data_IF_737652916548
#
_entry.id   IF_737652916548
#
_cell.length_a   1.000
_cell.length_b   1.000
_cell.length_c   1.000
_cell.angle_alpha   90.00
_cell.angle_beta   90.00
_cell.angle_gamma   90.00
#
_symmetry.space_group_name_H-M   'P 1'
#
loop_
_entity.id
_entity.type
_entity.pdbx_description
1 polymer ?
#
# COMPACT_ATOMS: atom_id res chain seq x y z
N UNK A 1 -27.69 -3.35 14.47
CA UNK A 1 -26.67 -3.04 14.58
C UNK A 1 -26.26 -4.24 15.96
N UNK A 2 -25.14 -4.40 15.89
CA UNK A 2 -24.43 -5.74 16.81
C UNK A 2 -24.25 -5.44 18.22
N UNK A 3 -25.39 -5.63 19.42
CA UNK A 3 -24.84 -5.15 20.70
C UNK A 3 -23.82 -5.71 21.10
N UNK A 4 -23.00 -5.87 20.07
CA UNK A 4 -21.56 -5.89 21.20
C UNK A 4 -20.75 -4.20 20.61
N UNK A 5 -21.62 -3.84 19.72
CA UNK A 5 -21.25 -2.76 19.54
C UNK A 5 -21.69 -1.26 20.20
N UNK A 6 -23.04 -1.54 20.99
CA UNK A 6 -23.94 -0.69 21.85
C UNK A 6 -22.55 -0.28 23.04
N UNK A 7 -22.30 1.35 22.65
CA UNK A 7 -21.65 2.16 24.32
C UNK A 7 -20.18 1.57 23.64
N UNK A 8 -19.62 1.15 22.76
CA UNK A 8 -17.98 1.06 22.63
C UNK A 8 -17.25 2.40 22.93
N UNK A 9 -17.73 3.12 22.26
CA UNK A 9 -17.62 4.85 22.84
C UNK A 9 -17.17 4.68 23.93
N UNK A 10 -17.89 4.46 24.73
CA UNK A 10 -18.04 5.01 26.41
C UNK A 10 -16.99 4.05 27.06
N UNK A 11 -16.18 2.91 25.92
CA UNK A 11 -15.14 2.04 26.87
C UNK A 11 -13.69 2.47 27.13
N UNK A 12 -13.11 1.89 27.43
CA UNK A 12 -11.56 2.70 27.52
C UNK A 12 -10.71 1.46 26.04
N UNK A 13 -9.83 1.95 25.56
CA UNK A 13 -9.35 1.72 24.45
C UNK A 13 -9.18 0.11 24.28
N UNK A 14 -8.87 -0.58 25.62
CA UNK A 14 -8.36 -1.61 25.95
C UNK A 14 -9.43 -2.26 25.38
N UNK A 15 -10.77 -2.02 26.29
CA UNK A 15 -12.25 -3.00 26.17
C UNK A 15 -12.45 -2.78 25.13
N UNK A 16 -12.61 -1.68 23.79
CA UNK A 16 -13.16 -1.69 22.73
C UNK A 16 -12.05 -2.35 21.97
N UNK A 17 -11.10 -2.21 22.18
CA UNK A 17 -10.11 -3.16 21.14
C UNK A 17 -10.43 -4.25 21.05
N UNK A 18 -10.30 -5.02 22.71
CA UNK A 18 -10.76 -6.57 22.80
C UNK A 18 -12.34 -7.14 21.86
N UNK A 19 -13.43 -6.05 22.20
CA UNK A 19 -14.61 -6.06 21.30
C UNK A 19 -14.27 -6.35 20.10
N UNK A 20 -13.93 -5.47 19.26
CA UNK A 20 -13.58 -5.66 18.09
C UNK A 20 -12.57 -7.16 17.21
N UNK A 21 -11.97 -7.03 18.07
CA UNK A 21 -11.07 -8.49 17.77
C UNK A 21 -12.03 -9.60 17.78
N UNK A 22 -12.70 -9.78 18.70
CA UNK A 22 -13.61 -10.83 19.16
C UNK A 22 -14.75 -10.52 17.62
N UNK A 23 -15.17 -9.80 17.36
CA UNK A 23 -16.20 -9.87 16.07
C UNK A 23 -15.43 -10.03 15.22
N UNK A 24 -14.04 -9.88 14.81
CA UNK A 24 -13.37 -10.22 13.59
C UNK A 24 -13.39 -12.02 13.94
N UNK A 25 -12.92 -12.67 14.96
CA UNK A 25 -12.69 -13.58 15.24
C UNK A 25 -13.76 -14.56 14.96
N UNK A 26 -15.14 -13.98 15.52
CA UNK A 26 -16.33 -15.17 15.66
C UNK A 26 -16.31 -15.24 14.37
N UNK A 27 -16.00 -14.84 12.96
CA UNK A 27 -16.37 -15.29 11.72
C UNK A 27 -18.04 -14.64 11.13
N UNK A 28 -18.33 -13.79 12.26
CA UNK A 28 -20.05 -13.22 11.73
C UNK A 28 -19.51 -12.31 10.86
N UNK A 29 -21.05 -12.57 9.63
CA UNK A 29 -21.09 -11.34 9.06
C UNK A 29 -21.49 -9.84 9.53
N UNK A 30 -21.07 -9.20 9.30
CA UNK A 30 -21.51 -7.74 10.03
C UNK A 30 -22.07 -6.54 8.89
N UNK A 31 -23.13 -6.75 9.27
CA UNK A 31 -23.84 -5.60 8.91
C UNK A 31 -23.97 -4.15 8.40
N UNK A 32 -23.78 -3.59 7.08
CA UNK A 32 -23.31 -2.58 6.48
C UNK A 32 -23.29 -1.78 7.76
N UNK A 33 -24.42 -1.33 8.60
CA UNK A 33 -24.68 -0.50 9.83
C UNK A 33 -23.15 -0.66 10.63
N UNK A 34 -23.52 -1.78 11.09
CA UNK A 34 -22.04 -2.17 12.14
C UNK A 34 -20.59 -1.75 11.35
N UNK A 35 -20.56 -1.82 9.76
CA UNK A 35 -19.27 -1.40 9.23
C UNK A 35 -19.10 -0.18 9.20
N UNK A 36 -20.03 0.94 9.12
CA UNK A 36 -20.18 2.35 8.84
C UNK A 36 -20.39 2.26 10.40
N UNK A 37 -20.77 1.92 11.21
CA UNK A 37 -20.55 2.32 12.58
C UNK A 37 -18.77 2.41 13.32
N UNK A 38 -18.28 1.14 12.63
CA UNK A 38 -16.69 0.76 12.89
C UNK A 38 -16.07 2.22 12.21
N UNK A 39 -16.53 2.59 11.13
CA UNK A 39 -15.12 2.80 10.19
C UNK A 39 -15.30 4.42 10.92
N UNK A 40 -16.81 4.89 11.52
CA UNK A 40 -16.54 6.46 11.68
C UNK A 40 -16.09 6.93 13.37
N UNK A 41 -15.51 5.75 14.12
CA UNK A 41 -15.09 5.49 15.42
C UNK A 41 -14.24 6.36 15.62
N UNK A 42 -13.88 7.21 16.63
CA UNK A 42 -12.87 8.62 16.50
C UNK A 42 -12.20 8.15 16.84
N UNK A 43 -11.80 6.69 17.72
CA UNK A 43 -10.43 6.03 17.91
C UNK A 43 -10.30 5.36 16.27
N UNK A 44 -9.15 5.87 15.63
CA UNK A 44 -8.74 5.33 14.42
C UNK A 44 -7.91 3.94 14.05
N UNK A 45 -6.94 3.64 15.58
CA UNK A 45 -6.48 2.84 15.68
C UNK A 45 -7.31 1.11 16.15
N UNK A 46 -8.64 1.59 16.78
CA UNK A 46 -9.63 0.24 16.61
C UNK A 46 -9.97 0.48 14.59
N UNK A 47 -10.15 0.99 14.15
CA UNK A 47 -10.93 1.01 12.59
C UNK A 47 -9.95 0.47 11.96
N UNK A 48 -8.60 0.28 12.32
CA UNK A 48 -7.30 -0.14 11.62
C UNK A 48 -7.35 -1.72 12.03
N UNK A 49 -7.54 -2.25 13.48
CA UNK A 49 -7.18 -3.02 13.61
C UNK A 49 -8.60 -3.78 12.83
N UNK A 50 -9.40 -3.45 12.93
CA UNK A 50 -11.26 -3.78 12.35
C UNK A 50 -11.11 -4.25 10.68
N UNK A 51 -10.09 -3.46 9.98
CA UNK A 51 -9.92 -3.33 8.23
C UNK A 51 -8.27 -4.36 8.17
N UNK A 52 -8.35 -4.88 9.52
CA UNK A 52 -6.96 -5.61 9.17
C UNK A 52 -7.21 -6.92 9.52
N UNK A 53 -7.64 -7.12 10.90
CA UNK A 53 -8.48 -8.17 10.40
C UNK A 53 -9.72 -9.08 10.34
N UNK A 54 -10.72 -8.51 10.08
CA UNK A 54 -12.04 -8.43 9.73
C UNK A 54 -11.79 -8.70 8.18
N UNK A 55 -12.26 -10.41 7.31
CA UNK A 55 -11.96 -10.94 6.05
C UNK A 55 -13.20 -11.09 5.57
N UNK A 56 -14.59 -10.74 6.30
CA UNK A 56 -15.82 -11.14 5.73
C UNK A 56 -16.82 -10.43 4.61
N UNK A 57 -16.00 -9.33 4.37
CA UNK A 57 -16.90 -8.41 3.38
C UNK A 57 -17.61 -9.05 1.82
N UNK A 58 -18.66 -8.57 1.76
CA UNK A 58 -19.50 -8.51 0.45
C UNK A 58 -19.08 -7.26 -0.09
N UNK A 59 -19.68 -7.28 -1.66
CA UNK A 59 -19.11 -6.48 -2.62
C UNK A 59 -19.85 -5.27 -2.31
N UNK A 60 -20.80 -5.14 -1.61
CA UNK A 60 -21.57 -3.76 -1.08
C UNK A 60 -21.03 -3.41 0.40
N UNK A 61 -20.33 -4.06 0.83
CA UNK A 61 -19.84 -3.58 1.61
C UNK A 61 -18.08 -2.89 1.38
N UNK A 62 -17.67 -3.70 0.76
CA UNK A 62 -16.32 -3.00 -0.40
C UNK A 62 -16.84 -1.68 -0.95
N UNK A 63 -17.82 -1.84 -1.33
CA UNK A 63 -18.16 -0.23 -2.46
C UNK A 63 -17.77 0.47 -1.34
N UNK A 64 -19.04 0.10 -0.16
CA UNK A 64 -18.70 1.27 1.30
C UNK A 64 -17.99 1.91 1.53
N UNK A 65 -16.78 0.62 1.97
CA UNK A 65 -15.56 1.27 2.24
C UNK A 65 -14.56 2.02 1.55
N UNK A 66 -14.61 2.01 -0.32
CA UNK A 66 -14.05 2.11 -1.38
C UNK A 66 -14.52 3.56 -0.77
N UNK A 67 -16.20 3.62 -1.14
CA UNK A 67 -16.28 5.51 -1.08
C UNK A 67 -15.81 6.38 -0.19
N UNK A 68 -15.88 5.46 1.53
CA UNK A 68 -15.21 5.96 2.43
C UNK A 68 -13.81 5.89 2.53
N UNK A 69 -12.97 5.48 2.08
CA UNK A 69 -11.71 5.65 1.55
C UNK A 69 -11.33 6.92 0.78
N UNK A 70 -12.13 7.18 -0.06
CA UNK A 70 -12.00 8.29 -1.45
C UNK A 70 -12.17 9.27 -0.11
N UNK A 71 -13.40 9.58 0.00
CA UNK A 71 -13.52 10.89 1.07
C UNK A 71 -12.42 11.21 2.41
N UNK A 72 -11.64 10.21 2.95
CA UNK A 72 -10.31 10.28 3.54
C UNK A 72 -9.47 10.30 3.03
N UNK A 73 -8.78 10.40 2.27
CA UNK A 73 -7.65 11.05 1.17
C UNK A 73 -6.76 12.02 1.97
N UNK A 74 -7.61 12.55 2.01
CA UNK A 74 -7.12 14.12 2.88
C UNK A 74 -7.13 14.29 4.04
N UNK A 75 -7.20 12.91 5.19
CA UNK A 75 -7.24 12.85 5.86
C UNK A 75 -5.76 13.63 6.80
N UNK A 76 -6.16 14.43 7.69
CA UNK A 76 -4.56 14.52 8.77
C UNK A 76 -4.06 13.64 9.04
N UNK A 77 -4.26 12.56 9.96
CA UNK A 77 -3.57 11.04 10.53
C UNK A 77 -3.13 10.39 9.42
N UNK A 78 -1.87 10.55 9.35
CA UNK A 78 -1.20 9.95 8.08
C UNK A 78 -0.94 8.57 7.68
N UNK A 79 -1.17 7.71 9.27
CA UNK A 79 -0.53 6.67 10.05
C UNK A 79 -2.05 5.84 8.87
N UNK A 80 -3.23 6.29 9.76
CA UNK A 80 -4.72 6.01 9.17
C UNK A 80 -4.65 5.72 7.88
N UNK A 81 -4.44 7.21 7.04
CA UNK A 81 -4.49 6.97 5.49
C UNK A 81 -3.55 6.09 5.15
N UNK A 82 -2.39 5.69 5.38
CA UNK A 82 -1.84 4.79 4.67
C UNK A 82 -2.12 3.18 4.97
N UNK A 83 -3.03 3.12 6.11
CA UNK A 83 -4.10 1.41 6.21
C UNK A 83 -4.95 1.74 5.91
N UNK A 84 -5.65 2.69 5.37
CA UNK A 84 -6.96 2.53 4.14
C UNK A 84 -6.22 2.39 2.88
N UNK A 85 -5.07 3.20 2.22
CA UNK A 85 -4.67 2.52 1.15
C UNK A 85 -4.10 1.33 1.31
N UNK A 86 -3.89 0.74 2.08
CA UNK A 86 -2.72 -1.17 1.78
C UNK A 86 -4.21 -1.93 1.85
N UNK A 87 -5.34 -1.57 3.15
CA UNK A 87 -6.62 -2.27 2.85
C UNK A 87 -7.39 -1.96 1.85
N UNK A 88 -7.14 -0.73 0.60
CA UNK A 88 -7.65 -0.97 -0.50
C UNK A 88 -6.67 -1.81 -1.53
N UNK A 89 -5.47 -1.49 -1.18
CA UNK A 89 -4.45 -2.13 -2.31
C UNK A 89 -4.57 -4.09 -2.13
N UNK A 90 -4.98 -4.55 -0.87
CA UNK A 90 -5.19 -5.74 -0.67
C UNK A 90 -6.65 -6.20 -1.02
N UNK A 91 -7.77 -5.66 -0.99
CA UNK A 91 -9.15 -5.72 -1.37
C UNK A 91 -9.34 -5.40 -2.78
N UNK A 92 -8.33 -4.78 -3.72
CA UNK A 92 -8.09 -4.72 -5.20
C UNK A 92 -9.21 -3.04 -5.53
N UNK A 93 -9.47 -2.35 -4.29
CA UNK A 93 -10.21 -1.03 -4.73
C UNK A 93 -9.99 0.02 -5.46
N UNK A 94 -10.60 0.62 -5.66
CA UNK A 94 -10.27 1.76 -6.89
C UNK A 94 -10.56 3.05 -6.36
N UNK A 95 -9.44 3.61 -5.75
CA UNK A 95 -9.37 4.66 -4.82
C UNK A 95 -8.59 5.48 -6.02
N UNK A 96 -8.63 6.92 -5.69
CA UNK A 96 -8.68 7.64 -6.79
C UNK A 96 -7.08 8.32 -7.08
N UNK A 97 -6.95 7.80 -8.41
CA UNK A 97 -5.08 7.90 -8.88
C UNK A 97 -4.69 8.84 -8.60
N UNK A 98 -5.20 9.71 -8.62
CA UNK A 98 -4.89 11.26 -8.94
C UNK A 98 -4.21 11.65 -7.22
N UNK A 99 -5.29 11.53 -6.32
CA UNK A 99 -5.08 11.86 -4.99
C UNK A 99 -4.19 11.17 -4.84
N UNK A 100 -3.58 9.59 -5.08
CA UNK A 100 -2.83 8.93 -4.67
C UNK A 100 -1.23 9.01 -4.91
N UNK A 101 -1.57 9.47 -5.91
CA UNK A 101 -0.04 10.40 -6.91
C UNK A 101 0.27 11.34 -6.14
N UNK A 102 -0.44 12.62 -5.79
CA UNK A 102 -0.21 13.66 -4.72
C UNK A 102 0.16 13.36 -3.85
N UNK A 103 0.02 12.37 -3.10
CA UNK A 103 0.35 11.42 -1.75
C UNK A 103 1.64 11.18 -1.76
N UNK A 104 2.42 11.11 -3.15
CA UNK A 104 3.88 10.79 -3.21
C UNK A 104 5.20 12.07 -3.14
N UNK A 105 4.25 13.19 -3.21
CA UNK A 105 5.92 14.45 -2.85
C UNK A 105 5.44 14.42 -1.37
N UNK A 106 6.39 14.76 -0.81
CA UNK A 106 6.73 15.20 0.57
C UNK A 106 7.47 16.14 0.48
N UNK A 107 6.98 16.98 1.42
CA UNK A 107 8.47 18.25 2.03
C UNK A 107 9.57 17.94 3.01
N UNK A 108 8.85 16.57 3.58
CA UNK A 108 10.23 16.51 4.64
C UNK A 108 9.87 14.87 4.82
N UNK A 109 10.81 14.63 5.54
CA UNK A 109 10.82 12.28 6.10
C UNK A 109 9.96 12.19 6.70
N UNK A 110 9.15 12.82 7.08
CA UNK A 110 8.43 12.35 8.27
C UNK A 110 6.81 11.54 7.87
N UNK A 111 6.56 10.79 6.95
CA UNK A 111 5.57 9.86 6.56
C UNK A 111 5.81 9.23 5.37
N UNK A 112 7.27 8.10 5.67
CA UNK A 112 7.55 7.04 4.81
C UNK A 112 6.39 5.76 4.63
N UNK A 113 6.29 5.62 5.42
CA UNK A 113 4.26 4.48 5.27
C UNK A 113 3.59 5.01 4.46
N UNK A 114 3.18 6.62 3.92
CA UNK A 114 2.34 6.96 3.71
C UNK A 114 2.28 6.80 1.95
N UNK A 115 3.90 7.21 1.82
CA UNK A 115 4.48 7.19 0.67
C UNK A 115 4.44 5.77 -0.19
N UNK A 116 5.10 4.40 0.99
CA UNK A 116 5.16 3.54 0.55
C UNK A 116 4.20 2.45 0.19
N UNK A 117 2.67 2.99 0.89
CA UNK A 117 1.25 2.49 0.67
C UNK A 117 1.07 2.83 -0.25
N UNK A 118 0.97 4.32 -0.95
CA UNK A 118 0.66 5.09 -2.63
C UNK A 118 1.63 4.01 -3.28
N UNK A 119 2.87 4.22 -2.95
CA UNK A 119 3.62 3.25 -4.19
C UNK A 119 3.46 1.42 -4.26
N UNK A 120 3.11 1.14 -3.66
CA UNK A 120 2.16 0.14 -3.40
C UNK A 120 1.19 -0.26 -4.00
N UNK A 121 0.09 0.82 -3.73
CA UNK A 121 -1.17 0.70 -4.83
C UNK A 121 -0.74 1.04 -5.85
N UNK A 122 0.10 1.93 -6.24
CA UNK A 122 0.25 2.67 -7.79
C UNK A 122 0.97 1.36 -8.59
N UNK A 123 1.39 0.61 -7.56
CA UNK A 123 2.29 -0.92 -8.57
C UNK A 123 1.46 -1.35 -9.12
N UNK A 124 0.32 -2.03 -7.84
CA UNK A 124 -0.54 -2.47 -8.17
C UNK A 124 -1.78 -2.42 -9.20
N UNK A 125 -2.05 -0.97 -9.45
CA UNK A 125 -3.05 -0.57 -10.23
C UNK A 125 -2.40 0.65 -11.53
N UNK A 126 -0.99 0.21 -11.96
CA UNK A 126 -0.82 1.35 -12.84
C UNK A 126 -2.19 1.55 -14.33
N UNK A 127 -2.28 3.25 -14.45
CA UNK A 127 -3.17 3.63 -15.11
C UNK A 127 -2.24 4.29 -16.31
N UNK A 128 -2.56 4.13 -17.45
CA UNK A 128 -1.53 4.98 -18.88
C UNK A 128 -2.45 5.94 -19.06
N UNK A 129 -3.49 6.42 -18.52
CA UNK A 129 -3.93 7.94 -18.74
C UNK A 129 -2.88 8.31 -17.77
N UNK A 130 -2.48 8.29 -16.41
CA UNK A 130 -1.54 9.27 -15.85
C UNK A 130 -0.20 8.67 -15.67
N UNK A 131 0.35 8.17 -16.94
CA UNK A 131 1.52 7.45 -17.15
C UNK A 131 2.63 8.72 -16.63
N UNK A 132 2.85 9.64 -17.75
CA UNK A 132 3.14 10.62 -17.44
C UNK A 132 3.74 11.01 -16.00
N UNK A 133 3.06 11.65 -15.35
CA UNK A 133 2.48 12.28 -13.92
C UNK A 133 3.16 11.02 -12.70
N UNK A 134 3.42 9.78 -12.89
CA UNK A 134 3.68 8.49 -12.79
C UNK A 134 5.15 8.12 -12.97
N UNK A 135 5.60 8.63 -13.94
CA UNK A 135 7.18 8.69 -13.97
C UNK A 135 7.74 9.84 -13.70
N UNK A 136 7.46 10.90 -13.67
CA UNK A 136 7.55 12.25 -13.12
C UNK A 136 7.68 11.84 -11.43
N UNK A 137 6.73 11.30 -11.37
CA UNK A 137 7.01 11.02 -9.14
C UNK A 137 7.45 10.24 -9.07
N UNK A 138 7.88 8.89 -9.53
CA UNK A 138 8.81 7.77 -9.39
C UNK A 138 9.96 8.44 -9.67
N UNK A 139 10.65 8.83 -10.69
CA UNK A 139 11.81 9.43 -11.24
C UNK A 139 12.58 10.72 -9.88
N UNK A 140 11.16 11.09 -9.33
CA UNK A 140 11.44 12.45 -8.27
C UNK A 140 11.98 11.35 -6.97
N UNK A 141 11.08 10.55 -6.79
CA UNK A 141 11.53 9.66 -5.11
C UNK A 141 13.01 9.17 -5.69
N UNK A 142 12.79 8.33 -6.91
CA UNK A 142 14.51 7.45 -6.88
C UNK A 142 15.75 8.36 -6.90
N UNK A 143 15.58 9.87 -7.58
CA UNK A 143 16.66 10.94 -7.11
C UNK A 143 17.00 11.91 -6.40
N UNK A 144 15.94 11.40 -4.90
CA UNK A 144 16.22 12.38 -3.73
C UNK A 144 16.14 11.64 -2.63
N UNK A 145 16.88 12.14 -1.81
CA UNK A 145 17.57 11.54 -0.50
C UNK A 145 16.66 12.01 0.56
N UNK A 146 15.50 12.31 0.74
CA UNK A 146 14.53 12.92 1.32
C UNK A 146 13.57 11.47 1.42
N UNK A 147 13.70 10.73 0.55
CA UNK A 147 13.18 9.22 0.45
C UNK A 147 13.65 8.10 1.11
N UNK A 148 13.35 7.45 1.74
CA UNK A 148 13.40 6.15 1.88
C UNK A 148 14.04 4.97 1.53
N UNK A 149 15.25 3.95 1.53
CA UNK A 149 15.83 3.20 0.73
C UNK A 149 14.45 2.48 -0.02
N UNK A 150 14.01 2.04 0.78
CA UNK A 150 12.66 0.92 0.25
C UNK A 150 11.15 1.95 -0.92
N UNK A 151 11.34 2.94 -0.61
CA UNK A 151 10.74 3.81 -1.61
C UNK A 151 11.28 3.98 -2.66
N UNK A 152 12.59 4.38 -2.84
CA UNK A 152 13.75 4.27 -3.87
C UNK A 152 13.81 3.28 -4.54
N UNK A 153 13.35 1.87 -3.81
CA UNK A 153 13.87 0.66 -4.23
C UNK A 153 12.46 0.56 -5.01
N UNK A 154 11.08 0.57 -4.67
CA UNK A 154 9.97 -0.22 -5.11
C UNK A 154 9.43 0.98 -6.08
N UNK A 155 9.74 2.46 -6.16
CA UNK A 155 9.79 3.83 -7.51
C UNK A 155 11.06 3.02 -8.15
N UNK A 156 11.71 2.52 -8.15
CA UNK A 156 12.57 2.02 -9.13
C UNK A 156 12.03 0.53 -9.93
N UNK A 157 11.65 -0.13 -9.39
CA UNK A 157 10.70 -1.19 -9.71
C UNK A 157 9.65 -0.75 -10.63
N UNK A 158 9.08 0.17 -10.50
CA UNK A 158 7.97 0.46 -11.02
C UNK A 158 8.08 1.36 -11.94
N UNK A 159 9.34 2.04 -11.85
CA UNK A 159 9.94 2.72 -13.30
C UNK A 159 10.55 1.70 -14.58
N UNK A 160 11.19 0.36 -13.76
CA UNK A 160 11.94 -0.07 -14.58
C UNK A 160 10.64 -1.49 -15.24
N UNK A 161 9.66 -1.58 -14.44
CA UNK A 161 7.98 -2.40 -15.31
C UNK A 161 7.53 -1.77 -16.18
N UNK A 162 7.27 -0.41 -16.25
CA UNK A 162 6.43 1.12 -17.58
C UNK A 162 7.90 0.51 -18.41
N UNK A 163 9.13 1.39 -18.01
CA UNK A 163 9.93 1.18 -19.23
C UNK A 163 10.91 0.23 -19.65
N UNK A 164 11.11 -0.09 -19.04
CA UNK A 164 12.08 -1.18 -19.11
C UNK A 164 13.88 -1.45 -19.15
N UNK A 165 13.22 0.07 -18.66
CA UNK A 165 15.42 0.32 -18.83
C UNK A 165 16.08 -0.19 -17.70
N UNK A 166 17.40 -0.83 -17.73
CA UNK A 166 17.89 -1.55 -17.19
C UNK A 166 19.01 -0.51 -15.87
N UNK A 167 18.94 0.55 -16.13
CA UNK A 167 19.51 1.75 -15.56
C UNK A 167 18.59 1.62 -13.79
N UNK A 168 17.66 1.60 -13.74
CA UNK A 168 16.56 1.49 -12.41
C UNK A 168 16.73 -0.06 -11.54
N UNK A 169 17.08 -0.83 -12.64
CA UNK A 169 17.76 -2.28 -11.90
C UNK A 169 18.85 -1.98 -10.99
N UNK A 170 20.31 -1.39 -11.98
CA UNK A 170 21.07 -1.38 -11.69
C UNK A 170 21.12 -0.23 -10.35
N UNK A 171 20.20 0.72 -10.27
CA UNK A 171 20.13 1.25 -8.98
C UNK A 171 19.64 0.36 -7.64
N UNK A 172 18.48 -0.35 -8.14
CA UNK A 172 18.14 -1.25 -7.17
C UNK A 172 19.00 -2.29 -6.32
N UNK A 173 20.48 -2.76 -7.80
CA UNK A 173 21.47 -2.99 -7.16
C UNK A 173 22.34 -2.34 -6.02
N UNK A 174 22.43 -1.22 -6.13
CA UNK A 174 23.53 -0.05 -5.47
C UNK A 174 22.91 0.12 -4.22
N UNK A 175 21.55 -0.38 -3.85
CA UNK A 175 20.48 0.07 -3.04
C UNK A 175 21.01 -1.35 -1.96
N UNK A 176 20.94 -2.22 -2.36
CA UNK A 176 20.76 -3.84 -1.84
C UNK A 176 22.87 -4.04 -1.54
N UNK A 177 23.80 -3.42 -2.17
CA UNK A 177 25.08 -3.84 -1.95
C UNK A 177 25.42 -2.71 -0.79
N UNK A 178 24.44 -1.58 -0.88
CA UNK A 178 24.88 -0.24 0.07
C UNK A 178 24.57 -1.00 1.55
N UNK A 179 23.30 -1.59 1.82
CA UNK A 179 22.04 -2.33 3.05
C UNK A 179 21.67 -3.37 2.28
N UNK A 180 22.37 -4.36 2.93
CA UNK A 180 21.44 -5.89 3.07
C UNK A 180 20.13 -5.78 3.19
N UNK A 181 19.55 -5.37 3.99
CA UNK A 181 18.01 -5.07 4.67
C UNK A 181 17.39 -4.96 3.59
N UNK A 182 18.06 -4.26 2.33
CA UNK A 182 17.04 -3.71 0.86
C UNK A 182 16.67 -5.31 0.32
N UNK A 183 17.59 -6.05 0.20
CA UNK A 183 17.70 -7.60 -0.08
C UNK A 183 16.20 -7.98 0.45
N UNK A 184 15.83 -7.89 1.94
CA UNK A 184 14.44 -8.60 2.44
C UNK A 184 13.01 -7.65 2.07
N UNK A 185 13.32 -6.46 1.51
CA UNK A 185 12.12 -5.84 1.09
C UNK A 185 12.11 -6.37 -0.63
N UNK A 186 12.89 -6.21 -1.29
CA UNK A 186 13.44 -6.47 -2.56
C UNK A 186 12.63 -7.68 -2.97
N UNK A 187 13.07 -9.05 -1.73
CA UNK A 187 12.45 -10.33 -1.86
C UNK A 187 10.85 -9.80 -2.17
N UNK A 188 10.72 -9.79 -0.79
CA UNK A 188 9.21 -9.40 -0.97
C UNK A 188 8.22 -9.20 -1.53
N UNK A 189 8.73 -7.85 -2.33
CA UNK A 189 8.18 -7.04 -3.42
C UNK A 189 8.30 -7.47 -4.62
N UNK A 190 9.11 -8.61 -5.01
CA UNK A 190 9.43 -9.14 -6.33
C UNK A 190 8.70 -10.81 -6.31
N UNK A 191 7.78 -11.11 -5.07
CA UNK A 191 6.91 -12.38 -4.53
C UNK A 191 5.78 -11.83 -5.35
N UNK A 192 4.84 -10.57 -5.56
CA UNK A 192 3.79 -10.48 -5.94
C UNK A 192 3.65 -11.38 -7.26
N UNK A 193 2.42 -11.82 -7.52
CA UNK A 193 2.19 -12.40 -8.70
C UNK A 193 2.39 -11.46 -10.16
N UNK A 194 2.33 -10.30 -9.91
CA UNK A 194 2.74 -9.41 -10.92
C UNK A 194 4.26 -9.18 -11.66
N UNK A 195 5.12 -10.18 -10.56
CA UNK A 195 6.24 -10.30 -10.98
C UNK A 195 6.53 -11.83 -11.49
N UNK A 196 5.33 -12.66 -11.61
CA UNK A 196 5.50 -14.34 -12.09
C UNK A 196 6.34 -14.21 -13.31
N UNK A 197 6.93 -14.99 -13.75
CA UNK A 197 7.73 -15.23 -15.29
C UNK A 197 7.05 -15.28 -16.25
N UNK A 198 5.65 -15.61 -15.95
CA UNK A 198 4.73 -15.60 -16.93
C UNK A 198 4.37 -14.26 -17.32
N UNK A 199 4.63 -13.50 -16.47
CA UNK A 199 4.22 -11.65 -17.18
C UNK A 199 5.27 -10.94 -16.86
N UNK A 200 6.43 -10.94 -16.27
CA UNK A 200 7.80 -10.85 -16.50
C UNK A 200 8.81 -11.79 -16.01
N UNK A 201 9.95 -11.60 -17.05
CA UNK A 201 10.70 -12.46 -17.11
C UNK A 201 12.29 -12.17 -15.98
N UNK A 202 11.77 -13.03 -14.50
CA UNK A 202 12.25 -12.45 -13.88
C UNK A 202 13.79 -13.11 -13.74
N UNK A 203 13.93 -13.81 -14.53
CA UNK A 203 15.34 -14.23 -14.93
C UNK A 203 16.72 -13.68 -15.04
N UNK A 204 16.04 -12.65 -16.38
CA UNK A 204 16.54 -11.91 -17.19
C UNK A 204 16.99 -10.34 -16.04
N UNK A 205 16.47 -10.19 -15.03
CA UNK A 205 16.11 -9.29 -13.83
C UNK A 205 16.88 -10.00 -13.21
N UNK A 206 16.64 -10.87 -12.54
CA UNK A 206 18.10 -11.51 -11.56
C UNK A 206 19.79 -12.08 -12.52
N UNK A 207 19.87 -12.11 -13.22
CA UNK A 207 20.91 -12.34 -14.15
C UNK A 207 21.28 -10.66 -14.41
N UNK A 208 20.48 -9.66 -14.44
CA UNK A 208 21.21 -8.02 -14.45
C UNK A 208 21.41 -8.05 -13.18
N UNK A 209 21.48 -8.70 -11.86
CA UNK A 209 21.86 -8.59 -10.53
C UNK A 209 23.23 -8.90 -10.22
N UNK A 210 23.08 -10.29 -10.88
CA UNK A 210 24.62 -10.73 -10.74
C UNK A 210 25.55 -10.24 -11.46
N UNK A 211 25.30 -9.60 -12.24
CA UNK A 211 26.27 -10.08 -13.84
C UNK A 211 26.65 -8.33 -13.71
N UNK A 212 25.18 -7.23 -13.89
CA UNK A 212 25.51 -6.15 -14.28
C UNK A 212 25.42 -5.52 -15.62
N UNK A 213 24.95 -6.94 -16.64
CA UNK A 213 24.52 -6.79 -17.89
C UNK A 213 22.89 -7.54 -18.07
N UNK A 214 22.60 -6.84 -19.50
CA UNK A 214 21.11 -7.35 -19.80
C UNK A 214 22.39 -8.37 -21.14
N UNK A 215 21.56 -9.77 -20.53
CA UNK A 215 21.93 -10.39 -21.86
C UNK A 215 20.40 -10.53 -22.31
N UNK A 216 19.58 -10.01 -23.61
CA UNK A 216 18.99 -10.20 -24.01
C UNK A 216 18.70 -11.13 -25.31
N UNK A 217 18.65 -12.43 -25.12
CA UNK A 217 18.70 -13.18 -25.98
C UNK A 217 17.47 -13.02 -26.59
#
# INVERSE_FOLDING_TARGET
MNERLINIEKLNFIEAHKIILQLCEDKIHLSLDDISFILNLKEKELVESFLKEYAHFHQKELLYIENFINSNLEHENKEFLSDLIYFATDFGLDISYSKILELLIIDAEDNNFLVLASLQYLNKNIKFLYIDALLENLTYIRDHEVYHQNEQLLASLILFRITHKPDYLAFVKELIEYDESNLEFFNNSIKVDMYDGKYFNIESFLGILKTGNLSLD
#
